data_IF_410170026369
#
_entry.id   IF_410170026369
#
_cell.length_a   1.000
_cell.length_b   1.000
_cell.length_c   1.000
_cell.angle_alpha   90.00
_cell.angle_beta   90.00
_cell.angle_gamma   90.00
#
_symmetry.space_group_name_H-M   'P 1'
#
loop_
_entity.id
_entity.type
_entity.pdbx_description
1 polymer ?
#
# COMPACT_ATOMS: atom_id res chain seq x y z
N UNK A 1 30.88 -17.65 -53.95
CA UNK A 1 29.91 -18.55 -54.89
C UNK A 1 28.59 -18.45 -54.40
N UNK A 2 27.49 -17.85 -55.38
CA UNK A 2 26.05 -17.82 -55.32
C UNK A 2 25.24 -19.21 -54.43
N UNK A 3 24.65 -19.17 -53.37
CA UNK A 3 23.67 -19.78 -53.32
C UNK A 3 22.40 -20.07 -54.18
N UNK A 4 22.47 -21.53 -55.08
CA UNK A 4 21.59 -21.47 -55.91
C UNK A 4 20.14 -21.33 -54.99
N UNK A 5 19.24 -20.56 -55.08
CA UNK A 5 17.86 -20.50 -54.82
C UNK A 5 17.29 -22.04 -55.67
N UNK A 6 16.87 -22.68 -55.03
CA UNK A 6 16.13 -23.95 -55.05
C UNK A 6 14.76 -23.20 -54.91
N UNK A 7 13.97 -22.71 -55.90
CA UNK A 7 12.55 -23.26 -55.60
C UNK A 7 11.98 -24.44 -55.48
N UNK A 8 11.12 -24.42 -54.03
CA UNK A 8 10.69 -25.59 -53.23
C UNK A 8 9.22 -25.21 -53.90
N UNK A 9 8.63 -26.35 -54.84
CA UNK A 9 7.37 -26.07 -54.88
C UNK A 9 6.40 -26.31 -53.98
N UNK A 10 5.34 -24.81 -53.68
CA UNK A 10 4.57 -25.09 -52.88
C UNK A 10 3.44 -25.69 -52.33
N UNK A 11 3.42 -26.88 -53.38
CA UNK A 11 2.64 -28.10 -52.89
C UNK A 11 2.78 -28.84 -52.40
N UNK A 12 4.62 -29.43 -52.65
CA UNK A 12 5.15 -30.62 -51.66
C UNK A 12 5.27 -29.78 -50.12
N UNK A 13 5.52 -28.37 -50.01
CA UNK A 13 5.68 -27.87 -49.07
C UNK A 13 3.97 -27.70 -48.07
N UNK A 14 2.51 -27.83 -48.48
CA UNK A 14 1.64 -27.82 -48.05
C UNK A 14 1.38 -29.33 -47.45
N UNK A 15 1.81 -30.69 -48.14
CA UNK A 15 1.66 -31.83 -47.77
C UNK A 15 2.31 -32.19 -46.75
N UNK A 16 3.49 -31.73 -46.93
CA UNK A 16 4.64 -31.61 -45.84
C UNK A 16 3.94 -30.82 -44.87
N UNK A 17 3.52 -29.81 -44.26
CA UNK A 17 2.83 -28.82 -43.80
C UNK A 17 1.96 -29.93 -42.68
N UNK A 18 0.70 -30.79 -43.70
CA UNK A 18 -0.33 -31.21 -43.10
C UNK A 18 -0.10 -32.65 -42.66
N UNK A 19 1.44 -33.46 -43.57
CA UNK A 19 1.39 -34.60 -42.59
C UNK A 19 2.23 -34.50 -41.60
N UNK A 20 2.53 -33.42 -41.04
CA UNK A 20 3.42 -32.88 -40.21
C UNK A 20 2.63 -32.55 -39.03
N UNK A 21 1.42 -32.11 -39.55
CA UNK A 21 0.45 -30.81 -38.42
C UNK A 21 0.78 -29.91 -37.95
N UNK A 22 1.60 -29.26 -38.48
CA UNK A 22 2.59 -28.16 -38.48
C UNK A 22 1.54 -26.52 -37.88
N UNK A 23 0.59 -26.87 -38.56
CA UNK A 23 -0.23 -25.47 -38.19
C UNK A 23 -0.54 -25.93 -36.67
N UNK A 24 -0.93 -27.08 -36.29
CA UNK A 24 -1.37 -27.49 -34.58
C UNK A 24 -0.02 -27.51 -33.80
N UNK A 25 1.32 -27.63 -33.86
CA UNK A 25 2.48 -27.32 -33.60
C UNK A 25 2.43 -25.97 -33.45
N UNK A 26 2.64 -24.75 -34.59
CA UNK A 26 2.70 -23.63 -34.31
C UNK A 26 1.63 -23.10 -33.16
N UNK A 27 0.19 -23.50 -33.14
CA UNK A 27 -0.29 -23.26 -32.41
C UNK A 27 0.18 -23.33 -30.91
N UNK A 28 0.30 -24.21 -30.68
CA UNK A 28 0.79 -24.70 -29.15
C UNK A 28 2.14 -24.09 -28.96
N UNK A 29 3.08 -24.15 -29.47
CA UNK A 29 3.89 -23.13 -29.36
C UNK A 29 3.60 -21.57 -28.73
N UNK A 30 2.62 -21.22 -30.11
CA UNK A 30 2.39 -19.75 -30.00
C UNK A 30 1.61 -19.97 -28.43
N UNK A 31 0.57 -20.88 -27.79
CA UNK A 31 -0.13 -20.74 -26.73
C UNK A 31 1.12 -21.05 -25.50
N UNK A 32 1.58 -21.49 -25.95
CA UNK A 32 2.68 -21.48 -24.50
C UNK A 32 4.00 -20.58 -24.69
N UNK A 33 4.29 -19.60 -25.23
CA UNK A 33 5.17 -19.05 -25.19
C UNK A 33 3.92 -17.29 -24.62
N UNK A 34 2.52 -17.95 -24.98
CA UNK A 34 1.45 -16.36 -24.58
C UNK A 34 1.75 -16.46 -23.07
N UNK A 35 1.45 -18.24 -22.61
CA UNK A 35 1.28 -17.99 -21.38
C UNK A 35 2.39 -17.68 -20.47
N UNK A 36 3.35 -18.09 -20.91
CA UNK A 36 5.06 -17.26 -20.14
C UNK A 36 4.88 -16.01 -20.14
N UNK A 37 5.09 -15.11 -21.36
CA UNK A 37 4.87 -14.47 -21.55
C UNK A 37 3.83 -13.34 -20.57
N UNK A 38 2.67 -13.63 -20.21
CA UNK A 38 1.54 -13.53 -19.64
C UNK A 38 2.15 -13.63 -17.94
N UNK A 39 2.63 -14.97 -17.18
CA UNK A 39 3.14 -14.83 -16.36
C UNK A 39 4.06 -14.46 -15.97
N UNK A 40 5.19 -14.40 -16.66
CA UNK A 40 6.50 -12.66 -16.43
C UNK A 40 5.47 -11.50 -16.81
N UNK A 41 4.86 -11.14 -17.12
CA UNK A 41 3.84 -9.88 -17.17
C UNK A 41 3.12 -9.73 -15.66
N UNK A 42 2.86 -10.68 -15.41
CA UNK A 42 1.68 -10.89 -13.94
C UNK A 42 3.38 -10.55 -12.51
N UNK A 43 4.50 -11.49 -12.70
CA UNK A 43 5.00 -11.39 -12.13
C UNK A 43 5.82 -9.97 -11.82
N UNK A 44 5.89 -9.19 -12.87
CA UNK A 44 6.76 -8.18 -13.46
C UNK A 44 5.93 -6.91 -12.71
N UNK A 45 4.48 -7.09 -13.03
CA UNK A 45 3.53 -6.08 -12.43
C UNK A 45 3.59 -6.64 -10.51
N UNK A 46 3.20 -7.76 -9.90
CA UNK A 46 3.70 -7.29 -9.29
C UNK A 46 4.66 -6.81 -8.40
N UNK A 47 5.97 -7.32 -8.80
CA UNK A 47 6.89 -6.66 -8.12
C UNK A 47 7.04 -5.13 -8.20
N UNK A 48 6.60 -4.58 -9.36
CA UNK A 48 6.75 -2.94 -9.48
C UNK A 48 5.63 -2.62 -8.39
N UNK A 49 4.45 -3.15 -8.08
CA UNK A 49 3.66 -2.65 -7.41
C UNK A 49 3.87 -2.64 -5.44
N UNK A 50 5.09 -4.09 -5.55
CA UNK A 50 5.89 -4.05 -4.04
C UNK A 50 6.74 -3.18 -4.41
N UNK A 51 7.33 -2.67 -4.89
CA UNK A 51 8.48 -1.21 -4.82
C UNK A 51 7.34 0.00 -4.83
N UNK A 52 6.60 0.15 -5.10
CA UNK A 52 5.77 1.42 -5.64
C UNK A 52 4.99 1.29 -3.64
N UNK A 53 4.56 0.31 -3.02
CA UNK A 53 4.19 0.04 -1.84
C UNK A 53 4.96 0.78 -0.78
N UNK A 54 6.17 -0.23 -1.12
CA UNK A 54 7.51 -0.04 -0.46
C UNK A 54 7.58 1.67 -0.31
N UNK A 55 7.98 2.39 -1.23
CA UNK A 55 8.58 3.68 -1.72
C UNK A 55 7.23 4.29 -0.67
N UNK A 56 6.07 4.29 -0.74
CA UNK A 56 4.85 4.46 -0.16
C UNK A 56 4.96 5.25 1.20
N UNK A 57 4.99 3.57 1.80
CA UNK A 57 5.80 3.41 3.44
C UNK A 57 6.48 4.43 3.77
N UNK A 58 7.57 4.31 2.71
CA UNK A 58 8.46 5.04 3.15
C UNK A 58 8.35 6.78 3.57
N UNK A 59 7.48 7.14 2.21
CA UNK A 59 6.89 8.61 2.23
C UNK A 59 6.17 8.45 2.89
N UNK A 60 5.05 7.76 3.91
CA UNK A 60 3.99 7.87 5.04
C UNK A 60 4.99 8.02 6.26
N UNK A 61 6.08 7.23 6.26
CA UNK A 61 7.06 7.48 8.05
C UNK A 61 7.56 9.02 7.90
N UNK A 62 8.19 9.54 7.20
CA UNK A 62 8.65 10.79 6.77
C UNK A 62 7.63 11.94 6.84
N UNK A 63 6.38 11.54 6.96
CA UNK A 63 5.34 12.40 6.34
C UNK A 63 4.68 12.63 8.74
N UNK A 64 4.73 11.33 9.03
CA UNK A 64 4.34 11.15 10.23
C UNK A 64 5.53 11.96 11.40
N UNK A 65 6.97 11.10 10.72
CA UNK A 65 8.08 12.07 11.48
C UNK A 65 7.90 13.41 11.03
N UNK A 66 7.41 13.96 10.12
CA UNK A 66 7.09 15.65 10.18
C UNK A 66 5.91 16.26 10.68
N UNK A 67 5.20 15.65 10.67
CA UNK A 67 4.23 16.37 12.05
C UNK A 67 4.07 15.63 13.02
N UNK A 68 5.40 15.11 13.62
CA UNK A 68 5.68 15.05 15.20
C UNK A 68 6.58 16.38 15.92
N UNK A 69 7.36 16.64 14.59
CA UNK A 69 8.51 17.69 14.76
C UNK A 69 7.92 19.44 14.51
N UNK A 70 6.57 18.88 14.11
CA UNK A 70 6.24 20.19 13.05
C UNK A 70 5.02 20.74 14.08
N UNK A 71 4.56 21.86 14.68
CA UNK A 71 3.39 21.75 15.09
C UNK A 71 2.28 22.50 14.68
N UNK A 72 1.17 22.09 14.57
CA UNK A 72 0.06 22.16 13.73
C UNK A 72 -0.41 23.27 13.03
N UNK A 73 0.47 24.69 13.06
CA UNK A 73 0.19 25.57 12.10
C UNK A 73 0.87 24.95 10.65
N UNK A 74 1.83 24.27 10.49
CA UNK A 74 2.20 23.62 9.40
C UNK A 74 1.64 22.05 9.42
N UNK A 75 1.19 21.46 10.42
CA UNK A 75 0.27 19.94 9.68
C UNK A 75 -0.04 20.09 8.68
N UNK A 76 -1.10 21.06 8.39
CA UNK A 76 -1.72 20.97 7.07
C UNK A 76 -1.10 20.35 5.55
N UNK A 77 -0.17 20.42 5.61
CA UNK A 77 1.01 20.30 4.43
C UNK A 77 1.41 18.86 4.77
N UNK A 78 1.17 18.24 6.21
CA UNK A 78 1.77 16.96 6.12
C UNK A 78 0.37 15.73 6.18
N UNK A 79 -0.91 16.24 6.64
CA UNK A 79 -2.52 15.52 6.70
C UNK A 79 -1.89 15.85 4.99
N UNK A 80 -2.41 16.86 4.17
CA UNK A 80 -2.45 16.30 2.33
C UNK A 80 -1.04 15.43 2.09
N UNK A 81 -0.41 15.76 2.67
CA UNK A 81 0.71 14.84 1.97
C UNK A 81 0.52 13.19 2.74
N UNK A 82 0.07 12.75 3.77
CA UNK A 82 -0.69 11.73 3.74
C UNK A 82 -1.82 10.99 3.30
N UNK A 83 -2.54 12.33 2.69
CA UNK A 83 -3.80 11.63 1.94
C UNK A 83 -3.46 11.70 0.35
N UNK A 84 -2.16 11.97 0.14
CA UNK A 84 -1.79 12.19 -1.10
C UNK A 84 -1.00 10.81 -1.50
N UNK A 85 -0.13 10.45 0.15
CA UNK A 85 0.65 9.26 -0.18
C UNK A 85 -0.60 7.78 -0.01
N UNK A 86 -1.71 7.98 0.92
CA UNK A 86 -2.60 6.97 0.66
C UNK A 86 -4.01 6.77 -0.45
N UNK A 87 -3.68 7.70 -1.55
CA UNK A 87 -4.42 7.48 -2.60
C UNK A 87 -3.39 7.27 -3.54
N UNK A 88 -2.30 7.27 -3.74
CA UNK A 88 -0.94 6.73 -4.59
C UNK A 88 -0.96 5.05 -4.27
N UNK A 89 -1.30 4.81 -2.62
CA UNK A 89 -1.23 3.63 -2.38
C UNK A 89 -2.13 2.82 -3.12
N UNK A 90 -3.16 3.21 -3.09
CA UNK A 90 -5.15 2.73 -3.35
C UNK A 90 -4.87 3.10 -5.07
N UNK A 91 -4.55 3.44 -5.80
CA UNK A 91 -3.81 3.65 -7.26
C UNK A 91 -3.51 2.72 -7.75
N UNK A 92 -1.92 2.48 -7.08
CA UNK A 92 -0.93 1.09 -6.82
C UNK A 92 -1.33 -0.12 -6.92
N UNK A 93 -2.52 -0.65 -5.55
CA UNK A 93 -3.56 -1.77 -5.64
C UNK A 93 -4.68 -1.72 -6.71
N UNK A 94 -4.81 -0.85 -7.57
CA UNK A 94 -6.12 -0.34 -8.48
C UNK A 94 -7.52 -0.36 -7.64
N UNK A 95 -7.46 -0.41 -6.43
CA UNK A 95 -8.40 -0.08 -5.59
C UNK A 95 -9.69 0.74 -6.24
N UNK A 96 -8.93 1.85 -6.35
CA UNK A 96 -9.52 3.35 -6.53
C UNK A 96 -10.60 2.92 -7.86
N UNK A 97 -10.84 1.73 -8.25
CA UNK A 97 -12.19 1.53 -9.31
C UNK A 97 -13.29 1.68 -8.81
N UNK A 98 -13.59 1.55 -7.95
CA UNK A 98 -14.86 1.84 -6.90
C UNK A 98 -15.46 3.25 -6.61
N UNK A 99 -15.93 3.87 -7.67
CA UNK A 99 -16.02 6.03 -7.83
C UNK A 99 -17.01 5.98 -6.50
N UNK A 100 -17.38 4.84 -5.47
CA UNK A 100 -17.85 5.16 -4.37
C UNK A 100 -16.98 5.91 -3.54
N UNK A 101 -15.94 5.41 -3.13
CA UNK A 101 -14.69 5.33 -2.44
C UNK A 101 -13.66 6.48 -2.75
N UNK A 102 -13.41 6.98 -4.03
CA UNK A 102 -13.08 7.77 -4.24
C UNK A 102 -14.11 9.30 -3.90
N UNK A 103 -15.78 9.31 -4.08
CA UNK A 103 -16.01 10.11 -3.71
C UNK A 103 -16.65 10.56 -2.33
N UNK A 104 -15.78 9.32 -1.43
CA UNK A 104 -16.56 9.82 -0.26
C UNK A 104 -14.76 10.18 0.29
N UNK A 105 -14.44 9.94 -0.60
CA UNK A 105 -12.33 11.11 0.18
C UNK A 105 -12.89 12.31 -0.32
N UNK A 106 -13.24 12.20 -1.84
CA UNK A 106 -13.23 13.69 -2.16
C UNK A 106 -14.03 14.17 -1.55
N UNK A 107 -15.18 14.12 -1.14
CA UNK A 107 -15.96 14.51 0.38
C UNK A 107 -15.14 14.99 1.72
N UNK A 108 -14.59 13.78 2.48
CA UNK A 108 -13.38 14.18 3.03
C UNK A 108 -12.23 15.38 2.95
N UNK A 109 -11.75 15.28 2.01
CA UNK A 109 -10.86 16.90 1.62
C UNK A 109 -11.71 17.98 1.40
N UNK A 110 -12.98 17.70 0.65
CA UNK A 110 -13.40 19.20 0.59
C UNK A 110 -13.79 19.84 2.07
N UNK A 111 -14.36 18.43 3.01
CA UNK A 111 -14.88 19.04 4.54
C UNK A 111 -13.24 19.09 5.21
N UNK A 112 -12.42 18.93 5.29
CA UNK A 112 -10.99 18.99 6.05
C UNK A 112 -10.68 20.54 5.55
N UNK A 113 -10.71 20.87 3.78
CA UNK A 113 -10.36 22.03 3.19
C UNK A 113 -11.20 23.50 4.21
N UNK A 114 -12.60 22.69 4.35
CA UNK A 114 -13.88 23.74 5.05
C UNK A 114 -13.77 23.60 6.02
N UNK A 115 -13.24 22.91 6.64
CA UNK A 115 -12.73 22.73 8.31
C UNK A 115 -11.16 23.69 8.88
N UNK A 116 -10.12 23.89 7.56
CA UNK A 116 -9.07 24.45 7.72
C UNK A 116 -9.45 26.25 7.32
N UNK A 117 -9.79 26.30 6.07
CA UNK A 117 -10.38 27.86 5.75
C UNK A 117 -11.29 28.52 6.98
N UNK A 118 -12.02 28.13 7.63
CA UNK A 118 -12.62 28.77 8.65
C UNK A 118 -12.49 27.98 10.22
N UNK A 119 -11.57 27.90 10.85
CA UNK A 119 -11.08 27.27 12.03
C UNK A 119 -12.57 27.94 12.98
N UNK A 120 -13.94 27.20 12.90
CA UNK A 120 -14.82 27.35 14.05
C UNK A 120 -13.81 27.47 15.46
N UNK A 121 -13.72 28.90 16.19
CA UNK A 121 -12.96 28.75 17.14
C UNK A 121 -13.63 27.83 18.53
N UNK A 122 -12.99 26.57 18.54
CA UNK A 122 -12.89 25.34 19.38
C UNK A 122 -14.12 26.29 20.26
N UNK A 123 -15.27 26.25 20.45
CA UNK A 123 -16.00 26.11 21.77
C UNK A 123 -15.19 25.50 22.69
N UNK A 124 -14.70 26.42 23.42
CA UNK A 124 -14.02 26.00 24.74
C UNK A 124 -15.37 25.60 25.66
N UNK A 125 -15.37 24.36 25.96
CA UNK A 125 -16.11 23.80 26.90
C UNK A 125 -15.51 23.83 27.68
N UNK A 126 -15.57 25.41 28.26
CA UNK A 126 -15.24 25.58 29.54
C UNK A 126 -15.99 24.01 30.10
N UNK A 127 -15.86 22.68 29.92
CA UNK A 127 -15.70 22.26 31.39
C UNK A 127 -15.21 22.84 32.42
N UNK A 128 -16.24 23.54 32.85
CA UNK A 128 -16.40 23.76 34.65
C UNK A 128 -16.69 22.37 34.78
N UNK A 129 -15.80 21.71 35.09
CA UNK A 129 -15.09 20.81 36.36
C UNK A 129 -15.77 21.47 37.56
N UNK A 130 -16.78 21.46 37.60
CA UNK A 130 -17.49 21.67 39.23
C UNK A 130 -16.73 20.22 39.54
N UNK A 131 -15.63 20.16 40.37
CA UNK A 131 -14.92 19.01 40.73
C UNK A 131 -15.56 18.95 42.16
N UNK A 132 -16.40 18.33 42.77
CA UNK A 132 -17.07 18.88 43.68
C UNK A 132 -16.01 18.81 44.95
N UNK A 133 -15.97 19.93 45.93
CA UNK A 133 -14.95 19.49 46.53
C UNK A 133 -15.00 18.46 47.37
N UNK A 134 -13.67 17.60 47.27
CA UNK A 134 -13.71 16.32 48.03
C UNK A 134 -13.67 16.70 49.66
N UNK A 135 -14.99 16.72 50.53
CA UNK A 135 -15.02 16.39 52.06
C UNK A 135 -14.58 15.37 52.03
N UNK A 136 -14.09 15.02 52.76
CA UNK A 136 -13.79 13.80 53.65
C UNK A 136 -13.49 12.07 53.37
N UNK A 137 -12.77 12.06 51.87
CA UNK A 137 -13.04 10.62 51.40
C UNK A 137 -10.95 10.81 52.09
N UNK A 138 -10.76 10.30 53.24
CA UNK A 138 -9.58 9.45 53.95
C UNK A 138 -9.04 9.06 53.04
N UNK A 139 -7.12 9.23 53.07
CA UNK A 139 -6.54 8.30 52.11
C UNK A 139 -6.60 7.06 52.48
N UNK A 140 -7.41 6.01 51.75
CA UNK A 140 -7.44 4.29 52.13
C UNK A 140 -5.55 4.30 51.23
N UNK A 141 -5.24 3.45 52.46
CA UNK A 141 -3.85 3.18 51.98
C UNK A 141 -3.55 2.47 50.88
N UNK A 142 -2.82 2.96 49.87
CA UNK A 142 -2.22 2.15 49.00
C UNK A 142 -1.82 1.01 49.33
N UNK A 143 -2.07 -0.39 49.16
CA UNK A 143 -1.75 -1.49 49.55
C UNK A 143 -0.08 -1.47 48.66
N UNK A 144 1.37 -1.77 49.40
CA UNK A 144 2.62 -1.16 48.36
C UNK A 144 2.96 -2.55 47.62
N UNK A 145 2.99 -2.11 46.72
CA UNK A 145 3.35 -3.32 45.86
C UNK A 145 4.37 -4.49 46.00
N UNK A 146 4.00 -5.41 46.00
CA UNK A 146 4.57 -6.30 46.07
C UNK A 146 5.97 -6.45 45.29
N UNK A 147 7.04 -6.39 45.10
CA UNK A 147 8.37 -6.77 44.95
C UNK A 147 7.86 -8.38 43.80
N UNK A 148 7.73 -8.20 42.90
CA UNK A 148 7.76 -9.34 41.82
C UNK A 148 9.45 -9.28 41.34
N UNK A 149 10.04 -10.26 42.25
CA UNK A 149 10.93 -11.05 41.00
C UNK A 149 11.12 -11.34 40.22
N UNK A 150 11.87 -11.30 39.17
CA UNK A 150 12.24 -11.16 37.85
C UNK A 150 13.22 -11.81 37.83
N UNK A 151 12.60 -13.35 37.54
CA UNK A 151 13.59 -14.56 37.08
C UNK A 151 14.65 -14.03 35.63
N UNK A 152 15.92 -13.97 36.49
CA UNK A 152 17.22 -13.39 35.54
C UNK A 152 17.08 -15.25 34.83
N UNK A 153 16.68 -15.31 33.94
CA UNK A 153 17.04 -16.35 32.71
C UNK A 153 18.20 -16.28 32.02
N UNK A 154 18.95 -16.17 32.23
CA UNK A 154 20.24 -16.34 31.73
C UNK A 154 19.87 -18.07 30.68
N UNK A 155 19.94 -17.71 29.17
CA UNK A 155 19.89 -18.53 27.96
C UNK A 155 20.71 -18.44 26.80
N UNK A 156 21.36 -18.35 26.60
CA UNK A 156 22.48 -19.69 25.87
C UNK A 156 22.01 -19.52 23.98
N UNK A 157 23.34 -19.14 24.21
CA UNK A 157 23.44 -19.06 22.18
C UNK A 157 24.11 -20.34 21.74
N UNK A 158 23.52 -20.74 20.89
CA UNK A 158 24.46 -22.00 20.02
C UNK A 158 25.30 -21.38 19.20
N UNK A 159 26.54 -22.11 19.14
CA UNK A 159 27.73 -21.66 17.71
C UNK A 159 27.27 -22.18 16.64
#
# INVERSE_FOLDING_TARGET
ALSKETKVPTSELIRHATKFLWRERIALIHSEVNTRVHEELVESLADVNKRHVSKLRILQEKAMDFLEKHPLTKAQDAIKLVGMAIKMEREAYGLDKNSEQSRLQDLLEAKLERLLENPKPAKVISVTTEFPDPEGTKPEAFPEPEHEDTPTDAESAPS
#
